data_IF_090076200551
#
_entry.id   IF_090076200551
#
_cell.length_a   1.000
_cell.length_b   1.000
_cell.length_c   1.000
_cell.angle_alpha   90.00
_cell.angle_beta   90.00
_cell.angle_gamma   90.00
#
_symmetry.space_group_name_H-M   'P 1'
#
loop_
_entity.id
_entity.type
_entity.pdbx_description
1 polymer ?
#
# COMPACT_ATOMS: atom_id res chain seq x y z
N UNK A 1 -21.76 17.20 -12.39
CA UNK A 1 -20.66 15.99 -12.47
C UNK A 1 -19.42 16.66 -12.05
N UNK A 2 -18.66 16.48 -10.57
CA UNK A 2 -17.16 16.67 -10.88
C UNK A 2 -16.41 16.20 -11.36
N UNK A 3 -15.03 16.57 -11.70
CA UNK A 3 -13.39 16.02 -12.13
C UNK A 3 -13.35 14.77 -11.45
N UNK A 4 -13.47 14.35 -10.03
CA UNK A 4 -13.02 13.03 -9.23
C UNK A 4 -14.56 12.13 -9.53
N UNK A 5 -15.80 12.60 -9.77
CA UNK A 5 -16.96 11.50 -10.66
C UNK A 5 -16.88 11.33 -11.70
N UNK A 6 -16.43 11.95 -12.63
CA UNK A 6 -15.96 11.71 -13.79
C UNK A 6 -14.82 10.60 -14.11
N UNK A 7 -14.12 10.67 -13.07
CA UNK A 7 -12.87 10.05 -13.07
C UNK A 7 -13.21 8.24 -12.70
N UNK A 8 -13.53 8.72 -11.41
CA UNK A 8 -14.29 7.33 -10.80
C UNK A 8 -15.07 6.67 -11.65
N UNK A 9 -15.99 7.36 -12.57
CA UNK A 9 -17.00 6.84 -13.91
C UNK A 9 -16.09 5.88 -14.56
N UNK A 10 -15.16 6.06 -15.45
CA UNK A 10 -13.94 5.68 -16.42
C UNK A 10 -13.03 4.92 -15.84
N UNK A 11 -12.75 4.64 -14.54
CA UNK A 11 -11.37 3.67 -14.06
C UNK A 11 -12.07 2.43 -13.74
N UNK A 12 -11.28 1.32 -13.81
CA UNK A 12 -11.77 0.15 -13.12
C UNK A 12 -12.20 0.31 -11.76
N UNK A 13 -13.40 -1.12 -11.26
CA UNK A 13 -14.33 -0.90 -10.40
C UNK A 13 -13.18 -0.96 -9.15
N UNK A 14 -13.56 -0.78 -7.99
CA UNK A 14 -12.45 -0.74 -6.42
C UNK A 14 -12.14 -2.45 -6.31
N UNK A 15 -13.59 -3.12 -6.47
CA UNK A 15 -13.58 -4.17 -6.01
C UNK A 15 -14.06 -4.39 -4.40
N UNK A 16 -14.63 -5.68 -4.09
CA UNK A 16 -15.53 -5.59 -3.04
C UNK A 16 -14.54 -6.18 -1.89
N UNK A 17 -13.42 -6.29 -1.44
CA UNK A 17 -12.48 -6.35 -0.84
C UNK A 17 -11.88 -5.06 -0.51
N UNK A 18 -11.32 -4.59 -1.71
CA UNK A 18 -10.86 -3.03 -0.84
C UNK A 18 -11.93 -2.56 -0.78
N UNK A 19 -13.07 -1.96 -1.10
CA UNK A 19 -14.38 -1.47 -0.44
C UNK A 19 -14.40 -1.58 0.76
N UNK A 20 -14.55 -2.72 1.34
CA UNK A 20 -14.76 -3.36 2.76
C UNK A 20 -13.64 -2.88 3.73
N UNK A 21 -12.07 -3.27 3.07
CA UNK A 21 -10.91 -2.49 3.82
C UNK A 21 -11.38 -0.67 4.02
N UNK A 22 -11.80 -0.58 3.09
CA UNK A 22 -11.53 0.79 3.26
C UNK A 22 -12.97 1.68 3.89
N UNK A 23 -14.31 0.96 3.96
CA UNK A 23 -15.29 1.13 5.01
C UNK A 23 -14.51 0.85 6.45
N UNK A 24 -13.70 -0.30 6.73
CA UNK A 24 -13.33 -0.17 8.03
C UNK A 24 -12.22 0.41 8.38
N UNK A 25 -11.17 0.51 7.80
CA UNK A 25 -10.77 2.04 8.09
C UNK A 25 -11.27 3.22 8.44
N UNK A 26 -12.19 3.72 7.59
CA UNK A 26 -13.09 4.81 8.26
C UNK A 26 -13.88 4.49 9.48
N UNK A 27 -14.18 3.47 9.81
CA UNK A 27 -14.99 3.31 11.10
C UNK A 27 -14.28 3.03 12.24
N UNK A 28 -12.97 2.16 11.92
CA UNK A 28 -12.24 2.11 12.76
C UNK A 28 -11.07 2.49 13.25
N UNK A 29 -10.45 3.14 12.63
CA UNK A 29 -9.26 3.84 12.78
C UNK A 29 -9.24 5.18 12.88
N UNK A 30 -8.59 5.45 13.54
CA UNK A 30 -8.32 7.51 14.17
C UNK A 30 -8.45 8.02 13.07
N UNK A 31 -7.38 7.87 12.03
CA UNK A 31 -7.27 9.08 10.89
C UNK A 31 -7.42 8.15 9.53
N UNK A 32 -8.62 7.20 9.82
CA UNK A 32 -9.01 7.36 8.41
C UNK A 32 -9.10 7.77 7.11
N UNK A 33 -9.09 9.24 6.93
CA UNK A 33 -8.78 10.27 6.16
C UNK A 33 -7.20 9.96 5.37
N UNK A 34 -6.54 9.07 6.06
CA UNK A 34 -5.19 9.10 5.65
C UNK A 34 -4.76 7.66 4.26
N UNK A 35 -5.93 6.95 4.74
CA UNK A 35 -6.15 5.77 3.46
C UNK A 35 -6.07 6.33 2.58
N UNK A 36 -5.56 5.54 1.68
CA UNK A 36 -5.72 5.94 0.32
C UNK A 36 -7.08 5.67 -0.42
N UNK A 37 -7.65 5.95 -1.52
CA UNK A 37 -8.97 5.52 -2.13
C UNK A 37 -9.08 4.90 -3.15
N UNK A 38 -9.99 4.50 -3.88
CA UNK A 38 -10.33 3.69 -4.82
C UNK A 38 -9.04 4.67 -6.19
N UNK A 39 -9.29 6.13 -6.22
CA UNK A 39 -9.00 6.95 -7.29
C UNK A 39 -6.91 6.62 -7.14
N UNK A 40 -6.47 7.05 -5.99
CA UNK A 40 -5.14 6.79 -5.81
C UNK A 40 -4.67 4.90 -5.94
N UNK A 41 -5.60 4.00 -5.20
CA UNK A 41 -5.19 2.89 -5.47
C UNK A 41 -5.35 2.06 -7.00
N UNK A 42 -5.84 2.57 -7.88
CA UNK A 42 -5.96 2.40 -9.36
C UNK A 42 -4.68 3.06 -10.09
N UNK A 43 -4.34 4.12 -9.49
CA UNK A 43 -3.30 4.91 -10.11
C UNK A 43 -2.05 4.44 -9.63
N UNK A 44 -2.19 3.70 -8.87
CA UNK A 44 -0.82 2.63 -7.85
C UNK A 44 -0.69 1.82 -8.49
N UNK A 45 -1.85 0.76 -8.60
CA UNK A 45 -2.08 -0.46 -9.51
C UNK A 45 -1.27 -0.13 -11.18
N UNK A 46 -1.91 0.81 -11.84
CA UNK A 46 -1.24 1.20 -13.10
C UNK A 46 0.20 1.71 -13.42
N UNK A 47 0.89 2.58 -12.39
CA UNK A 47 2.04 2.52 -12.30
C UNK A 47 2.88 1.64 -12.36
N UNK A 48 2.72 0.12 -10.99
CA UNK A 48 2.95 -0.94 -11.56
C UNK A 48 3.18 -1.92 -12.69
N UNK A 49 1.78 -1.65 -13.18
CA UNK A 49 1.62 -1.90 -14.42
C UNK A 49 2.68 -1.79 -15.36
N UNK A 50 2.97 -0.16 -15.58
CA UNK A 50 3.92 0.29 -16.84
C UNK A 50 5.43 0.12 -15.78
N UNK A 51 5.47 0.31 -14.76
CA UNK A 51 7.23 -0.17 -14.59
C UNK A 51 7.44 -1.87 -14.79
N UNK A 52 6.91 -2.63 -14.15
CA UNK A 52 6.83 -3.76 -13.95
C UNK A 52 8.14 -4.19 -12.88
N UNK A 53 8.03 -3.34 -11.81
CA UNK A 53 9.09 -3.64 -10.64
C UNK A 53 8.99 -5.41 -10.27
N UNK A 54 9.85 -5.62 -10.15
CA UNK A 54 9.73 -7.15 -9.65
C UNK A 54 10.20 -6.82 -7.88
N UNK A 55 10.47 -5.99 -6.93
CA UNK A 55 10.68 -5.69 -5.74
C UNK A 55 10.24 -3.95 -5.43
N UNK A 56 9.30 -4.08 -4.99
CA UNK A 56 8.55 -2.64 -4.11
C UNK A 56 8.94 -2.40 -2.55
N UNK A 57 9.70 -0.89 -2.63
CA UNK A 57 9.46 -0.61 -1.38
C UNK A 57 8.12 0.19 -1.32
N UNK A 58 7.37 0.63 0.00
CA UNK A 58 6.25 0.61 0.71
C UNK A 58 6.98 1.43 2.24
N UNK A 59 6.38 2.97 2.24
CA UNK A 59 7.05 2.72 3.48
C UNK A 59 5.35 3.78 4.34
N UNK A 60 5.27 3.29 5.34
CA UNK A 60 3.75 3.55 5.90
C UNK A 60 2.69 2.77 5.16
N UNK A 61 2.64 1.57 5.91
CA UNK A 61 1.65 0.91 5.65
C UNK A 61 0.10 1.23 5.81
N UNK A 62 -0.34 1.83 7.00
CA UNK A 62 -1.47 2.33 7.22
C UNK A 62 -2.35 0.84 7.37
N UNK A 63 -3.24 1.03 7.09
CA UNK A 63 -4.31 0.19 7.01
C UNK A 63 -4.28 -1.08 5.54
N UNK A 64 -3.28 -0.95 4.80
CA UNK A 64 -2.87 -1.93 3.72
C UNK A 64 -3.38 -1.60 2.63
N UNK A 65 -4.01 -0.62 2.22
CA UNK A 65 -4.78 -0.47 1.04
C UNK A 65 -3.87 -0.43 0.09
N UNK A 66 -2.71 1.03 0.12
CA UNK A 66 -1.87 0.85 -1.10
C UNK A 66 -0.80 -0.16 -1.40
N UNK A 67 -0.77 -1.10 -0.51
CA UNK A 67 0.12 -1.98 -0.35
C UNK A 67 -0.41 -3.28 -1.39
N UNK A 68 -1.86 -3.65 -0.72
CA UNK A 68 -2.55 -4.87 -1.68
C UNK A 68 -3.05 -4.00 -3.04
N UNK A 69 -3.27 -2.47 -3.29
CA UNK A 69 -3.35 -1.90 -4.48
C UNK A 69 -2.02 -2.31 -5.63
N UNK A 70 -1.01 -1.42 -4.73
CA UNK A 70 0.34 -2.19 -5.19
C UNK A 70 0.99 -3.55 -5.96
N UNK A 71 0.53 -4.61 -5.00
CA UNK A 71 0.41 -5.92 -4.87
C UNK A 71 -0.20 -6.03 -6.15
N UNK A 72 -1.59 -5.57 -6.33
CA UNK A 72 -2.25 -6.51 -7.29
C UNK A 72 -1.72 -5.98 -8.68
N UNK A 73 -0.84 -4.67 -8.67
CA UNK A 73 -0.68 -4.57 -10.44
C UNK A 73 1.05 -5.20 -10.71
N UNK A 74 1.71 -6.09 -9.68
CA UNK A 74 2.77 -6.60 -9.61
C UNK A 74 2.40 -8.39 -10.42
N UNK A 75 3.38 -8.75 -11.85
CA UNK A 75 3.39 -9.93 -12.30
C UNK A 75 3.99 -10.75 -11.42
N UNK A 76 3.81 -12.30 -11.49
CA UNK A 76 3.86 -13.77 -10.61
C UNK A 76 5.64 -13.52 -10.42
N UNK A 77 5.66 -13.91 -9.22
CA UNK A 77 7.19 -13.30 -8.50
C UNK A 77 7.85 -12.06 -8.06
N UNK A 78 6.55 -11.01 -7.89
CA UNK A 78 6.94 -9.51 -7.48
C UNK A 78 6.87 -9.52 -6.15
N UNK A 79 6.65 -8.77 -5.49
CA UNK A 79 7.15 -8.86 -3.99
C UNK A 79 6.83 -7.15 -3.60
N UNK A 80 6.00 -6.72 -2.75
CA UNK A 80 6.12 -5.30 -1.97
C UNK A 80 6.14 -5.46 -0.31
N UNK A 81 7.55 -4.93 -0.44
CA UNK A 81 8.06 -5.03 1.43
C UNK A 81 6.87 -3.80 1.84
N UNK A 82 6.25 -3.70 2.87
CA UNK A 82 5.42 -2.56 3.02
C UNK A 82 6.04 -2.19 4.56
N UNK A 83 6.56 -1.12 5.35
CA UNK A 83 6.92 -0.85 6.59
C UNK A 83 5.72 0.33 7.76
N UNK A 84 5.68 -0.54 8.41
CA UNK A 84 4.92 0.52 9.49
C UNK A 84 5.56 0.81 10.90
N UNK A 85 5.76 2.34 11.49
CA UNK A 85 6.67 2.19 12.61
C UNK A 85 6.07 1.86 13.73
N UNK A 86 4.32 2.45 13.57
CA UNK A 86 3.60 2.41 14.50
C UNK A 86 2.98 1.09 14.67
N UNK A 87 3.62 0.34 15.69
CA UNK A 87 3.23 -1.47 16.46
C UNK A 87 1.52 -1.61 16.31
N UNK A 88 1.04 -0.66 16.85
CA UNK A 88 -0.72 -0.46 17.48
C UNK A 88 -0.93 -1.21 16.18
N UNK A 89 -0.97 -0.50 14.86
CA UNK A 89 -1.30 -0.49 13.70
C UNK A 89 -1.58 -1.96 13.14
N UNK A 90 -0.84 -3.18 13.79
CA UNK A 90 -0.28 -4.34 13.24
C UNK A 90 -2.04 -4.61 13.41
N UNK A 91 -2.22 -4.74 14.43
CA UNK A 91 -3.51 -5.72 14.85
C UNK A 91 -4.59 -5.55 13.21
N UNK A 92 -5.27 -3.98 13.60
CA UNK A 92 -6.13 -3.96 12.39
C UNK A 92 -5.41 -4.12 11.03
N UNK A 93 -4.15 -4.09 10.20
CA UNK A 93 -3.67 -4.08 9.03
C UNK A 93 -3.11 -5.84 9.15
N UNK A 94 -2.89 -6.59 9.70
CA UNK A 94 -2.34 -7.98 9.15
C UNK A 94 -3.55 -8.69 8.96
N UNK A 95 -4.22 -9.32 9.83
CA UNK A 95 -5.62 -9.75 9.24
C UNK A 95 -6.09 -9.32 7.85
N UNK A 96 -6.22 -8.27 7.34
CA UNK A 96 -6.44 -7.24 6.22
C UNK A 96 -5.56 -8.17 5.16
N UNK A 97 -4.02 -7.62 5.44
CA UNK A 97 -2.87 -8.02 4.33
C UNK A 97 -3.09 -9.54 3.94
N UNK A 98 -3.28 -10.67 5.19
CA UNK A 98 -3.38 -11.53 5.02
C UNK A 98 -4.60 -12.25 4.21
N UNK A 99 -5.26 -12.12 4.17
CA UNK A 99 -6.84 -12.71 4.16
C UNK A 99 -6.93 -12.03 2.40
N UNK A 100 -5.94 -11.43 2.14
CA UNK A 100 -6.39 -10.47 0.98
C UNK A 100 -5.60 -11.85 -0.44
N UNK A 101 -6.85 -11.32 -1.66
CA UNK A 101 -5.82 -11.89 -2.59
C UNK A 101 -4.87 -12.18 -2.98
N UNK A 102 -4.05 -11.11 -2.40
CA UNK A 102 -2.19 -10.95 -3.32
C UNK A 102 -1.43 -11.12 -1.80
N UNK A 103 -2.05 -11.74 -0.83
CA UNK A 103 -1.03 -11.86 0.66
C UNK A 103 0.19 -12.69 0.04
N UNK A 104 0.06 -13.29 -0.79
CA UNK A 104 1.35 -14.19 -1.25
C UNK A 104 2.27 -13.02 -1.65
N UNK A 105 2.00 -11.89 -2.43
CA UNK A 105 2.69 -10.88 -2.81
C UNK A 105 3.17 -9.71 -1.74
N UNK A 106 2.95 -9.58 -0.61
CA UNK A 106 2.98 -8.90 0.18
C UNK A 106 3.63 -9.33 1.63
N UNK A 107 5.06 -8.58 1.79
CA UNK A 107 5.78 -8.74 3.06
C UNK A 107 5.33 -7.45 4.13
N UNK A 108 5.04 -7.78 5.22
CA UNK A 108 4.20 -6.76 6.27
C UNK A 108 5.23 -6.79 7.19
N UNK A 109 6.20 -5.60 7.16
CA UNK A 109 7.18 -5.35 8.43
C UNK A 109 6.83 -4.02 9.53
N UNK A 110 6.62 -4.44 10.55
CA UNK A 110 6.47 -3.50 11.64
C UNK A 110 7.88 -2.97 11.99
N UNK A 111 8.35 -1.56 11.53
CA UNK A 111 9.72 -1.65 11.89
C UNK A 111 9.83 0.47 11.41
N UNK A 112 11.41 0.74 11.35
CA UNK A 112 11.31 1.62 10.98
C UNK A 112 11.94 0.90 9.29
N UNK A 113 11.17 1.50 8.38
CA UNK A 113 11.98 1.52 6.85
C UNK A 113 13.53 1.69 6.99
N UNK A 114 14.09 2.94 7.66
CA UNK A 114 15.44 3.45 7.34
C UNK A 114 16.38 2.02 7.67
N UNK A 115 16.01 1.72 8.77
CA UNK A 115 16.56 0.78 9.59
C UNK A 115 16.72 -0.70 9.04
N UNK A 116 15.30 -1.02 8.50
CA UNK A 116 14.76 -2.66 8.82
C UNK A 116 15.02 -2.73 7.18
N UNK A 117 15.37 -2.13 6.02
CA UNK A 117 15.16 -2.09 4.43
C UNK A 117 16.43 -2.65 3.77
N UNK A 118 17.06 -1.77 4.99
CA UNK A 118 19.15 -2.54 4.05
C UNK A 118 19.07 -3.77 5.15
N UNK A 119 18.77 -3.98 5.86
CA UNK A 119 19.00 -5.36 6.20
C UNK A 119 18.33 -6.69 5.52
N UNK A 120 17.01 -6.12 4.62
CA UNK A 120 16.55 -7.29 3.45
C UNK A 120 18.10 -7.76 2.69
N UNK A 121 18.39 -7.28 2.03
CA UNK A 121 19.67 -7.03 1.27
C UNK A 121 18.94 -7.15 0.11
N UNK A 122 17.80 -6.42 -0.44
CA UNK A 122 16.89 -6.59 -2.02
C UNK A 122 16.94 -5.52 -2.44
N UNK A 123 17.64 -5.36 -3.55
CA UNK A 123 17.18 -4.29 -4.32
C UNK A 123 15.70 -3.69 -4.97
N UNK A 124 15.49 -2.69 -4.68
CA UNK A 124 14.42 -2.01 -4.97
C UNK A 124 14.06 -1.13 -6.38
N UNK A 125 12.93 -1.94 -6.68
CA UNK A 125 12.96 -1.37 -8.67
C UNK A 125 12.05 -0.28 -8.48
N UNK A 126 11.15 -0.15 -7.43
CA UNK A 126 9.86 0.97 -7.06
C UNK A 126 9.51 1.55 -5.85
N UNK A 127 9.45 2.78 -5.47
CA UNK A 127 9.46 3.35 -3.82
C UNK A 127 8.02 3.80 -3.94
N UNK A 128 7.32 3.13 -2.87
CA UNK A 128 6.04 4.71 -2.28
C UNK A 128 6.16 4.76 -0.87
N UNK A 129 6.44 6.09 -1.18
CA UNK A 129 7.03 6.81 0.24
C UNK A 129 5.68 7.53 0.83
N UNK A 130 5.18 7.06 2.03
CA UNK A 130 4.05 8.21 2.72
C UNK A 130 4.01 7.68 3.82
N UNK A 131 5.34 7.69 4.88
CA UNK A 131 5.78 8.31 5.66
C UNK A 131 5.56 9.19 6.48
N UNK A 132 6.83 9.72 7.69
CA UNK A 132 7.07 10.96 8.63
C UNK A 132 7.71 11.59 7.31
N UNK A 133 6.91 12.77 6.73
CA UNK A 133 8.02 13.38 5.70
C UNK A 133 9.14 13.69 6.43
N UNK A 134 9.30 13.96 7.96
CA UNK A 134 10.88 14.59 8.16
C UNK A 134 11.56 13.83 8.00
N UNK A 135 11.68 12.60 7.49
CA UNK A 135 12.62 11.00 7.66
C UNK A 135 12.53 11.04 5.91
N UNK A 136 11.82 11.65 4.85
CA UNK A 136 11.57 11.24 3.57
C UNK A 136 13.10 12.00 2.97
N UNK A 137 14.09 12.61 2.87
CA UNK A 137 15.87 12.89 2.95
C UNK A 137 16.53 11.47 2.97
N UNK A 138 16.32 10.83 4.20
CA UNK A 138 17.03 10.17 4.99
C UNK A 138 16.61 8.52 4.19
N UNK A 139 15.21 8.53 3.89
CA UNK A 139 14.67 7.37 2.81
C UNK A 139 14.81 7.54 1.95
N UNK A 140 14.93 8.09 1.22
CA UNK A 140 15.31 7.96 -0.37
C UNK A 140 16.87 8.01 -0.41
#
# INVERSE_FOLDING_TARGET
MTIDEYILNNIDEEGDYLYRLYRATNVQLLHGRMASGHLQGRLLRMLVHMIRPRNILEVGTFSGYSAICLAEGLEEGGKVYTFEINDEQEDFTRPWIEQSPVADKIEFIIGDAITEAPRLGIDFDMAFIDGDKRTYIDTV
#
